data_IF_181680162918
#
_entry.id   IF_181680162918
#
_cell.length_a   1.000
_cell.length_b   1.000
_cell.length_c   1.000
_cell.angle_alpha   90.00
_cell.angle_beta   90.00
_cell.angle_gamma   90.00
#
_symmetry.space_group_name_H-M   'P 1'
#
loop_
_entity.id
_entity.type
_entity.pdbx_description
1 polymer ?
#
# COMPACT_ATOMS: atom_id res chain seq x y z
N UNK A 1 12.09 -2.23 -8.18
CA UNK A 1 13.52 -3.09 -8.00
C UNK A 1 14.09 -1.51 -9.09
N UNK A 2 14.84 -0.89 -8.44
CA UNK A 2 16.28 0.70 -8.72
C UNK A 2 16.84 -0.03 -9.72
N UNK A 3 16.96 0.61 -10.84
CA UNK A 3 17.63 -0.07 -12.26
C UNK A 3 19.43 0.17 -11.72
N UNK A 4 19.49 0.87 -10.45
CA UNK A 4 21.28 0.95 -10.47
C UNK A 4 21.43 -0.07 -9.24
N UNK A 5 20.72 -0.90 -8.95
CA UNK A 5 21.17 -2.03 -7.66
C UNK A 5 21.45 -3.26 -8.37
N UNK A 6 22.42 -3.90 -7.76
CA UNK A 6 22.55 -5.18 -8.13
C UNK A 6 21.70 -6.33 -8.50
N UNK A 7 20.31 -6.21 -7.44
CA UNK A 7 19.00 -6.97 -7.62
C UNK A 7 18.66 -6.73 -9.41
N UNK A 8 18.77 -5.40 -9.55
CA UNK A 8 17.90 -5.43 -10.95
C UNK A 8 18.78 -6.33 -12.34
N UNK A 9 19.93 -6.33 -12.07
CA UNK A 9 20.84 -6.87 -12.92
C UNK A 9 20.61 -8.26 -12.73
N UNK A 10 20.56 -9.04 -11.58
CA UNK A 10 20.12 -10.63 -11.45
C UNK A 10 18.67 -10.90 -11.55
N UNK A 11 17.50 -9.90 -11.39
CA UNK A 11 16.12 -9.91 -12.22
C UNK A 11 16.07 -10.36 -13.41
N UNK A 12 17.13 -9.09 -14.19
CA UNK A 12 16.99 -8.83 -15.79
C UNK A 12 17.36 -10.29 -16.30
N UNK A 13 18.08 -10.71 -15.39
CA UNK A 13 19.19 -11.90 -16.09
C UNK A 13 18.18 -13.26 -16.29
N UNK A 14 17.47 -13.48 -15.07
CA UNK A 14 16.32 -14.33 -14.73
C UNK A 14 15.09 -14.08 -15.30
N UNK A 15 15.13 -12.86 -16.45
CA UNK A 15 13.88 -12.76 -16.51
C UNK A 15 12.47 -12.44 -15.73
N UNK A 16 12.76 -11.79 -14.85
CA UNK A 16 11.62 -11.70 -13.56
C UNK A 16 11.36 -10.49 -13.31
N UNK A 17 11.94 -9.66 -14.27
CA UNK A 17 11.47 -7.88 -14.55
C UNK A 17 10.27 -8.03 -15.59
N UNK A 18 9.31 -7.01 -15.90
CA UNK A 18 8.21 -6.63 -16.44
C UNK A 18 8.88 -6.26 -17.55
N UNK A 19 8.51 -6.41 -18.81
CA UNK A 19 9.03 -5.95 -20.28
C UNK A 19 8.31 -4.85 -20.58
N UNK A 20 8.48 -3.96 -21.65
CA UNK A 20 8.04 -3.34 -22.50
C UNK A 20 7.60 -3.85 -23.42
N UNK A 21 6.94 -2.96 -24.38
CA UNK A 21 6.25 -3.82 -25.87
C UNK A 21 7.89 -3.88 -27.08
N UNK A 22 8.88 -3.75 -26.62
CA UNK A 22 9.80 -3.82 -27.52
C UNK A 22 11.12 -5.18 -26.69
N UNK A 23 10.26 -5.85 -25.65
CA UNK A 23 10.85 -6.96 -25.06
C UNK A 23 12.02 -6.38 -24.00
N UNK A 24 12.37 -5.54 -23.70
CA UNK A 24 13.66 -4.67 -22.71
C UNK A 24 12.35 -4.42 -21.35
N UNK A 25 13.18 -4.67 -20.03
CA UNK A 25 12.95 -4.15 -19.02
C UNK A 25 12.09 -3.10 -18.97
N UNK A 26 11.24 -2.85 -18.37
CA UNK A 26 9.99 -1.61 -18.07
C UNK A 26 10.31 -1.02 -17.37
N UNK A 27 10.76 0.51 -17.07
CA UNK A 27 10.69 1.27 -16.53
C UNK A 27 9.54 2.41 -16.38
N UNK A 28 9.37 1.93 -14.90
CA UNK A 28 7.89 2.63 -14.69
C UNK A 28 7.99 4.09 -13.77
N UNK A 29 7.47 4.88 -14.14
CA UNK A 29 7.42 6.43 -13.18
C UNK A 29 6.45 6.02 -12.10
N UNK A 30 7.06 5.95 -10.53
CA UNK A 30 5.86 6.10 -10.00
C UNK A 30 5.95 7.48 -8.89
N UNK A 31 5.26 8.01 -8.15
CA UNK A 31 5.39 9.33 -7.28
C UNK A 31 6.10 9.82 -6.58
N UNK A 32 7.43 8.69 -6.44
CA UNK A 32 8.46 9.29 -6.49
C UNK A 32 9.76 8.38 -7.19
N UNK A 33 10.09 9.38 -8.68
CA UNK A 33 11.42 8.56 -8.90
C UNK A 33 10.67 6.70 -10.25
N UNK A 34 11.87 6.21 -10.41
CA UNK A 34 11.84 5.08 -11.52
C UNK A 34 12.30 3.86 -11.28
N UNK A 35 11.43 2.94 -11.30
CA UNK A 35 11.85 1.82 -10.94
C UNK A 35 11.01 0.62 -11.85
N UNK A 36 12.41 -0.67 -11.78
CA UNK A 36 11.27 -1.81 -11.91
C UNK A 36 10.43 -2.54 -11.38
N UNK A 37 9.57 -3.29 -12.18
CA UNK A 37 8.62 -4.47 -11.34
C UNK A 37 9.48 -5.52 -11.63
N UNK A 38 8.96 -6.27 -10.70
CA UNK A 38 8.72 -7.71 -11.01
C UNK A 38 7.86 -7.94 -12.02
N UNK A 39 7.82 -9.07 -12.84
CA UNK A 39 6.60 -9.71 -13.71
C UNK A 39 5.79 -10.45 -13.00
N UNK A 40 4.50 -10.18 -12.16
CA UNK A 40 3.38 -10.36 -11.00
C UNK A 40 2.75 -11.44 -12.11
N UNK A 41 2.78 -11.56 -13.23
CA UNK A 41 2.27 -12.91 -13.84
C UNK A 41 3.37 -13.82 -14.44
N UNK A 42 4.40 -13.79 -13.48
CA UNK A 42 5.70 -14.69 -13.74
C UNK A 42 5.03 -15.30 -12.44
N UNK A 43 5.23 -16.63 -12.56
CA UNK A 43 5.09 -17.52 -10.95
C UNK A 43 6.25 -17.68 -10.56
N UNK A 44 7.51 -17.94 -11.34
CA UNK A 44 8.61 -17.98 -10.88
C UNK A 44 9.42 -16.78 -10.38
N UNK A 45 9.30 -15.45 -10.33
CA UNK A 45 9.22 -14.10 -10.02
C UNK A 45 8.52 -13.87 -8.75
N UNK A 46 7.35 -14.47 -8.81
CA UNK A 46 6.66 -14.63 -7.51
C UNK A 46 7.25 -14.98 -6.48
N UNK A 47 7.40 -16.08 -6.62
CA UNK A 47 8.16 -16.96 -5.97
C UNK A 47 9.57 -17.07 -5.09
N UNK A 48 10.25 -16.45 -5.83
CA UNK A 48 11.53 -15.74 -5.69
C UNK A 48 11.13 -14.30 -4.91
N UNK A 49 10.42 -13.53 -4.65
CA UNK A 49 9.86 -12.34 -4.25
C UNK A 49 9.48 -12.82 -2.76
N UNK A 50 8.55 -13.69 -2.69
CA UNK A 50 8.02 -14.64 -1.65
C UNK A 50 9.20 -15.19 -0.43
N UNK A 51 9.89 -15.86 -1.39
CA UNK A 51 11.51 -16.59 -0.66
C UNK A 51 12.38 -15.56 0.20
N UNK A 52 12.54 -14.44 -0.54
CA UNK A 52 13.37 -13.03 -0.04
C UNK A 52 12.46 -12.67 0.70
N UNK A 53 11.13 -12.01 1.32
CA UNK A 53 10.17 -11.81 2.28
C UNK A 53 9.92 -13.19 3.68
N UNK A 54 10.05 -14.14 3.39
CA UNK A 54 10.13 -14.92 4.09
C UNK A 54 11.82 -14.91 4.97
N UNK A 55 12.84 -15.03 4.03
CA UNK A 55 13.78 -14.94 4.71
C UNK A 55 14.12 -13.47 5.38
N UNK A 56 13.86 -12.39 5.19
CA UNK A 56 13.66 -11.29 6.36
C UNK A 56 12.68 -11.40 7.28
N UNK A 57 11.68 -11.98 7.41
CA UNK A 57 10.77 -12.82 8.39
C UNK A 57 11.76 -13.46 9.30
N UNK A 58 12.48 -14.58 8.52
CA UNK A 58 13.55 -15.40 9.83
C UNK A 58 14.22 -14.98 10.16
N UNK A 59 15.00 -13.87 9.91
CA UNK A 59 16.05 -13.33 9.74
C UNK A 59 16.05 -11.90 11.13
N UNK A 60 14.60 -11.01 10.79
CA UNK A 60 14.43 -10.00 11.60
C UNK A 60 13.48 -9.94 12.58
N UNK A 61 12.68 -11.39 12.61
CA UNK A 61 11.77 -11.54 13.55
C UNK A 61 10.92 -10.72 12.67
N UNK A 62 10.16 -10.59 11.71
CA UNK A 62 9.11 -9.29 11.33
C UNK A 62 7.82 -10.39 10.99
N UNK A 63 6.85 -9.80 11.67
CA UNK A 63 5.36 -10.88 11.82
C UNK A 63 4.73 -10.59 10.29
N UNK A 64 4.67 -9.62 9.79
CA UNK A 64 4.15 -9.43 8.31
C UNK A 64 4.81 -7.93 7.80
N UNK A 65 4.07 -7.47 6.43
CA UNK A 65 4.53 -6.39 5.60
C UNK A 65 3.08 -5.36 5.38
N UNK A 66 3.38 -4.60 5.06
CA UNK A 66 3.13 -3.35 4.09
C UNK A 66 3.44 -3.63 2.60
N UNK A 67 2.26 -4.13 1.98
CA UNK A 67 2.55 -4.15 0.80
C UNK A 67 1.89 -2.72 -0.35
N UNK A 68 2.79 -1.93 -0.42
CA UNK A 68 2.19 -0.57 -1.07
C UNK A 68 2.63 -0.71 -2.34
N UNK A 69 2.12 0.40 -3.11
CA UNK A 69 1.93 0.55 -4.57
C UNK A 69 0.84 -0.12 -5.17
N UNK A 70 1.06 -0.82 -6.15
CA UNK A 70 -0.50 -2.11 -7.12
C UNK A 70 -1.29 -0.96 -8.02
N UNK A 71 -1.19 0.23 -8.20
CA UNK A 71 -2.05 1.28 -8.84
C UNK A 71 -1.89 1.25 -9.93
N UNK A 72 -2.78 0.76 -10.91
CA UNK A 72 -3.35 0.70 -12.30
C UNK A 72 -2.46 2.35 -13.14
N UNK A 73 -3.00 2.94 -12.09
CA UNK A 73 -2.59 4.42 -12.40
C UNK A 73 -1.34 4.99 -13.38
N UNK A 74 0.12 4.11 -12.36
CA UNK A 74 1.11 4.48 -12.72
C UNK A 74 1.72 3.52 -14.03
N UNK A 75 0.80 2.70 -14.52
CA UNK A 75 1.35 1.31 -15.57
C UNK A 75 0.40 2.37 -16.88
N UNK A 76 1.51 3.03 -17.73
CA UNK A 76 1.16 3.97 -18.26
C UNK A 76 1.43 3.81 -19.72
N UNK A 77 2.22 2.45 -19.62
CA UNK A 77 3.25 2.18 -21.02
C UNK A 77 2.49 1.19 -21.52
N UNK A 78 2.86 0.35 -22.73
CA UNK A 78 2.86 -0.82 -23.48
C UNK A 78 3.62 -1.89 -22.69
N UNK A 79 3.38 -3.32 -22.44
CA UNK A 79 3.67 -4.29 -21.36
C UNK A 79 3.62 -5.20 -22.06
N UNK A 80 4.55 -5.84 -22.04
CA UNK A 80 4.62 -7.61 -22.68
C UNK A 80 5.30 -8.30 -20.90
N UNK A 81 3.98 -9.20 -20.67
CA UNK A 81 3.54 -9.90 -19.84
C UNK A 81 4.02 -11.42 -19.43
N UNK A 82 4.59 -11.93 -18.88
CA UNK A 82 5.07 -13.64 -18.95
C UNK A 82 3.71 -14.29 -19.61
N UNK A 83 2.75 -13.55 -18.59
CA UNK A 83 0.99 -14.71 -19.28
C UNK A 83 0.71 -13.90 -20.34
N UNK A 84 0.54 -14.00 -21.43
CA UNK A 84 0.17 -13.51 -22.89
C UNK A 84 -1.32 -13.20 -22.57
N UNK A 85 -2.28 -13.91 -21.84
CA UNK A 85 -3.72 -13.53 -21.38
C UNK A 85 -3.52 -12.28 -20.36
N UNK A 86 -2.37 -11.74 -20.35
CA UNK A 86 -2.90 -10.97 -18.56
C UNK A 86 -3.02 -8.94 -19.56
N UNK A 87 -2.98 -8.33 -18.42
CA UNK A 87 -3.67 -6.80 -18.66
C UNK A 87 -2.66 -6.50 -17.34
N UNK A 88 -3.34 -4.80 -17.46
CA UNK A 88 -2.53 -4.26 -16.50
C UNK A 88 -3.14 -4.61 -15.14
N UNK A 89 -4.33 -5.16 -15.02
CA UNK A 89 -5.38 -5.25 -14.17
C UNK A 89 -4.51 -6.86 -13.29
N UNK A 90 -4.66 -7.60 -14.48
CA UNK A 90 -4.14 -9.46 -13.99
C UNK A 90 -2.93 -8.72 -13.30
N UNK A 91 -2.13 -8.07 -14.16
CA UNK A 91 -0.77 -7.72 -13.38
C UNK A 91 -0.97 -7.03 -11.50
N UNK A 92 -1.54 -6.06 -11.51
CA UNK A 92 -2.22 -6.04 -10.19
C UNK A 92 -2.45 -6.82 -9.03
N UNK A 93 -3.73 -7.36 -9.38
CA UNK A 93 -4.47 -8.81 -8.73
C UNK A 93 -3.13 -9.54 -8.19
N UNK A 94 -2.45 -10.06 -9.08
CA UNK A 94 -1.23 -10.63 -9.05
C UNK A 94 0.08 -10.43 -7.66
N UNK A 95 -0.40 -9.38 -8.01
CA UNK A 95 1.04 -8.55 -6.93
C UNK A 95 -0.10 -8.63 -5.47
N UNK A 96 -1.66 -8.22 -5.39
CA UNK A 96 -1.85 -8.03 -4.37
C UNK A 96 -2.45 -9.78 -3.60
N UNK A 97 -2.14 -10.84 -4.56
CA UNK A 97 -2.16 -12.49 -4.21
C UNK A 97 -1.26 -12.52 -3.27
N UNK A 98 -0.12 -11.45 -3.33
CA UNK A 98 1.04 -11.78 -2.40
C UNK A 98 0.60 -11.71 -1.05
N UNK A 99 0.28 -10.98 -0.45
CA UNK A 99 -0.83 -10.81 0.80
C UNK A 99 -1.02 -12.06 1.31
N UNK A 100 -2.09 -12.92 0.61
CA UNK A 100 -2.36 -14.50 0.72
C UNK A 100 -1.21 -15.33 1.59
N UNK A 101 -0.22 -15.18 1.03
CA UNK A 101 0.93 -15.79 1.74
C UNK A 101 1.78 -15.01 3.42
N UNK A 102 1.42 -13.91 3.85
CA UNK A 102 1.55 -13.50 5.12
C UNK A 102 0.40 -13.16 5.50
N UNK A 103 -0.08 -14.27 6.66
CA UNK A 103 -0.70 -13.62 7.56
C UNK A 103 -0.83 -12.23 8.58
N UNK A 104 0.02 -11.37 8.23
CA UNK A 104 0.02 -9.91 8.92
C UNK A 104 0.46 -8.97 7.73
N UNK A 105 -0.63 -8.78 6.76
CA UNK A 105 -0.71 -8.21 5.40
C UNK A 105 -1.29 -6.71 5.68
N UNK A 106 -0.88 -5.49 4.64
CA UNK A 106 -1.75 -4.60 4.23
C UNK A 106 -1.80 -4.11 3.03
N UNK A 107 -2.42 -4.02 2.14
CA UNK A 107 -2.40 -3.76 0.70
C UNK A 107 -2.85 -2.24 0.32
N UNK A 108 -2.15 -1.25 -0.39
CA UNK A 108 -3.32 0.01 -0.87
C UNK A 108 -4.07 -0.69 -2.13
N UNK A 109 -4.22 -1.75 -2.64
CA UNK A 109 -4.42 -1.84 -3.94
C UNK A 109 -5.10 -3.37 -3.87
N UNK A 110 -5.88 -3.98 -4.17
CA UNK A 110 -6.52 -5.25 -4.36
C UNK A 110 -7.65 -5.43 -4.84
N UNK A 111 -7.28 -5.56 -6.31
CA UNK A 111 -8.32 -5.58 -7.17
C UNK A 111 -8.76 -6.94 -7.72
N UNK A 112 -10.39 -7.19 -7.33
CA UNK A 112 -11.28 -8.39 -7.49
C UNK A 112 -10.80 -9.23 -5.98
N UNK A 113 -9.79 -8.78 -4.86
CA UNK A 113 -9.96 -9.68 -3.74
C UNK A 113 -10.57 -9.66 -3.02
N UNK A 114 -11.80 -8.85 -3.06
CA UNK A 114 -12.43 -8.56 -1.79
C UNK A 114 -13.60 -9.91 -1.29
N UNK A 115 -13.65 -10.65 0.36
CA UNK A 115 -13.69 -11.34 0.66
C UNK A 115 -12.26 -12.50 0.99
N UNK A 116 -11.23 -12.27 0.42
CA UNK A 116 -9.86 -12.49 1.05
C UNK A 116 -9.28 -12.44 1.99
N UNK A 117 -8.42 -12.82 3.15
CA UNK A 117 -7.88 -12.56 4.53
C UNK A 117 -6.50 -11.34 4.06
N UNK A 118 -7.18 -10.50 3.28
CA UNK A 118 -6.52 -9.23 3.21
C UNK A 118 -6.93 -7.73 3.29
N UNK A 119 -6.02 -7.14 4.88
CA UNK A 119 -5.98 -5.65 4.87
C UNK A 119 -6.02 -4.86 3.47
N UNK A 120 -7.13 -4.38 3.31
CA UNK A 120 -7.26 -2.74 2.58
C UNK A 120 -7.00 -1.70 3.03
N UNK A 121 -5.88 -1.25 2.72
CA UNK A 121 -6.06 0.14 3.05
C UNK A 121 -6.38 1.36 2.13
N UNK A 122 -7.43 2.11 2.45
CA UNK A 122 -7.16 3.14 1.29
C UNK A 122 -6.57 3.96 0.86
N UNK A 123 -6.68 4.79 0.19
CA UNK A 123 -5.74 5.94 -0.28
C UNK A 123 -5.47 7.19 0.46
N UNK A 124 -4.13 7.11 0.52
CA UNK A 124 -3.60 8.52 1.08
C UNK A 124 -4.65 9.79 1.16
N UNK A 125 -4.87 9.81 2.40
CA UNK A 125 -5.53 11.43 3.10
C UNK A 125 -5.02 12.83 3.17
N UNK A 126 -5.76 13.91 3.01
CA UNK A 126 -5.46 15.12 2.81
C UNK A 126 -5.39 15.07 4.57
N UNK A 127 -4.25 16.38 5.05
CA UNK A 127 -4.74 16.38 6.23
C UNK A 127 -6.54 17.95 6.53
N UNK A 128 -7.26 17.07 6.59
CA UNK A 128 -8.85 17.81 6.27
C UNK A 128 -9.88 17.54 7.27
N UNK A 129 -10.45 18.18 7.74
CA UNK A 129 -11.93 18.30 7.82
C UNK A 129 -12.81 16.68 6.79
N UNK A 130 -12.90 17.54 5.47
CA UNK A 130 -13.33 16.62 4.50
C UNK A 130 -12.90 15.40 4.02
N UNK A 131 -11.64 14.91 4.64
CA UNK A 131 -11.12 13.78 4.15
C UNK A 131 -11.74 12.30 5.63
N UNK A 132 -11.37 13.37 7.19
CA UNK A 132 -12.12 12.88 7.71
C UNK A 132 -13.84 12.47 7.69
N UNK A 133 -14.69 13.75 7.01
CA UNK A 133 -15.62 13.07 6.86
C UNK A 133 -16.04 12.07 5.81
N UNK A 134 -15.33 11.69 4.76
CA UNK A 134 -15.08 10.84 3.58
C UNK A 134 -14.96 9.30 4.60
N UNK A 135 -14.32 9.44 5.23
CA UNK A 135 -13.91 8.24 5.78
C UNK A 135 -15.00 7.25 6.24
N UNK A 136 -15.92 7.29 6.47
CA UNK A 136 -17.64 6.76 6.66
C UNK A 136 -18.05 5.73 5.24
N UNK A 137 -18.22 7.11 4.09
CA UNK A 137 -18.40 6.57 3.07
C UNK A 137 -17.71 5.84 2.43
N UNK A 138 -16.44 5.82 2.16
CA UNK A 138 -15.27 5.43 1.81
C UNK A 138 -15.15 3.58 2.01
N UNK A 139 -15.17 3.36 3.80
CA UNK A 139 -14.86 2.31 4.46
C UNK A 139 -16.45 1.68 4.43
N UNK A 140 -17.25 1.66 4.37
CA UNK A 140 -18.83 1.11 3.66
C UNK A 140 -19.01 0.86 2.30
N UNK A 141 -17.86 1.75 1.30
CA UNK A 141 -17.88 1.20 0.23
C UNK A 141 -16.99 -0.14 -0.11
N UNK A 142 -16.05 -0.15 0.89
CA UNK A 142 -14.55 -0.98 0.76
C UNK A 142 -15.78 -2.51 1.35
N UNK A 143 -16.56 -1.96 2.21
CA UNK A 143 -17.23 -3.24 2.86
C UNK A 143 -18.06 -3.89 2.21
N UNK A 144 -18.51 -3.35 1.43
CA UNK A 144 -19.52 -3.74 0.44
C UNK A 144 -19.13 -4.59 -0.97
N UNK A 145 -17.66 -3.99 -0.81
CA UNK A 145 -16.94 -4.79 -2.20
C UNK A 145 -16.34 -5.68 -1.51
N UNK A 146 -16.42 -6.38 0.03
CA UNK A 146 -16.32 -7.70 0.81
C UNK A 146 -14.53 -7.00 1.29
N UNK A 147 -14.29 -6.20 1.39
CA UNK A 147 -13.02 -5.88 1.87
C UNK A 147 -12.98 -5.71 3.59
N UNK A 148 -13.63 -6.80 4.24
CA UNK A 148 -13.47 -6.99 5.79
C UNK A 148 -12.47 -6.56 6.62
N UNK A 149 -11.70 -6.34 6.18
CA UNK A 149 -10.25 -5.87 6.72
C UNK A 149 -9.81 -4.55 6.40
N UNK A 150 -10.27 -3.49 6.58
CA UNK A 150 -9.87 -2.61 6.29
C UNK A 150 -9.30 -1.23 6.77
N UNK A 151 -8.27 -0.72 6.78
CA UNK A 151 -7.63 0.18 7.10
C UNK A 151 -8.04 1.96 6.38
N UNK A 152 -8.37 2.51 7.56
CA UNK A 152 -9.06 3.51 6.66
C UNK A 152 -8.08 4.74 6.51
N UNK A 153 -6.71 4.33 6.28
CA UNK A 153 -5.04 5.05 6.09
C UNK A 153 -5.32 5.95 7.77
N UNK A 154 -4.22 6.73 7.81
CA UNK A 154 -3.51 7.09 8.63
C UNK A 154 -4.69 8.19 9.43
N UNK A 155 -4.72 8.55 10.57
CA UNK A 155 -5.23 9.35 11.80
C UNK A 155 -4.81 10.73 11.22
N UNK A 156 -5.53 12.22 10.87
CA UNK A 156 -5.11 13.10 10.59
C UNK A 156 -4.61 13.33 9.05
N UNK A 157 -4.67 12.02 8.23
CA UNK A 157 -4.29 12.10 6.81
C UNK A 157 -2.74 11.34 6.54
N UNK A 158 -2.50 10.81 5.73
CA UNK A 158 -0.97 10.53 5.19
C UNK A 158 -0.28 10.50 4.02
N UNK A 159 -1.36 11.51 3.43
CA UNK A 159 -0.44 12.23 2.42
C UNK A 159 0.71 12.39 2.60
N UNK A 160 1.56 12.29 1.58
CA UNK A 160 2.91 12.50 1.97
C UNK A 160 3.32 14.23 2.27
N UNK A 161 3.72 15.07 3.07
CA UNK A 161 3.92 16.13 3.29
C UNK A 161 2.54 16.78 3.78
N UNK A 162 1.45 16.03 4.61
CA UNK A 162 0.65 16.99 4.90
C UNK A 162 0.64 17.83 6.03
N UNK A 163 1.74 17.14 6.89
CA UNK A 163 1.64 18.16 8.01
C UNK A 163 3.61 18.41 7.91
N UNK A 164 4.06 18.97 6.67
CA UNK A 164 5.15 19.03 6.83
C UNK A 164 4.90 20.73 6.88
N UNK A 165 3.92 21.63 6.05
CA UNK A 165 3.48 23.15 6.53
C UNK A 165 2.76 23.34 6.99
N UNK A 166 2.28 22.32 8.43
CA UNK A 166 1.43 23.34 9.38
C UNK A 166 1.93 23.71 10.50
N UNK A 167 2.05 24.91 10.46
CA UNK A 167 2.38 26.13 11.23
C UNK A 167 1.23 25.35 12.99
N UNK A 168 0.41 25.43 12.82
CA UNK A 168 -0.66 25.00 14.13
C UNK A 168 -1.60 24.18 13.53
N UNK A 169 -1.65 22.77 14.66
CA UNK A 169 -2.12 21.59 14.51
C UNK A 169 -3.63 22.08 14.83
N UNK A 170 -4.94 22.12 13.96
CA UNK A 170 -6.11 21.40 14.41
C UNK A 170 -6.18 20.18 15.17
N UNK A 171 -6.43 20.66 16.62
CA UNK A 171 -6.42 19.50 17.47
C UNK A 171 -7.72 18.91 17.62
N UNK A 172 -8.30 19.76 17.51
CA UNK A 172 -10.21 18.70 17.54
C UNK A 172 -10.16 17.94 15.86
N UNK A 173 -9.49 18.35 14.90
CA UNK A 173 -9.65 17.53 13.91
C UNK A 173 -8.75 16.43 13.86
N UNK A 174 -7.76 15.85 14.68
CA UNK A 174 -7.18 14.90 15.14
C UNK A 174 -7.39 14.18 16.11
N UNK A 175 -8.28 14.27 16.90
CA UNK A 175 -9.23 14.14 18.08
C UNK A 175 -10.64 13.64 17.18
N UNK A 176 -11.11 13.80 16.62
CA UNK A 176 -12.53 13.81 15.39
C UNK A 176 -11.73 12.76 14.74
N UNK A 177 -10.83 12.73 13.76
CA UNK A 177 -10.21 11.65 12.96
C UNK A 177 -9.52 10.55 13.76
N UNK A 178 -9.29 10.56 15.10
CA UNK A 178 -9.08 9.46 15.78
C UNK A 178 -10.36 8.79 16.46
N UNK A 179 -11.10 9.45 16.83
CA UNK A 179 -12.70 8.59 16.80
C UNK A 179 -13.15 8.33 15.90
N UNK A 180 -13.12 8.82 14.95
CA UNK A 180 -13.44 7.95 13.65
C UNK A 180 -12.71 6.55 13.51
N UNK A 181 -11.44 6.77 13.42
CA UNK A 181 -10.68 5.42 12.98
C UNK A 181 -10.86 4.22 14.53
N UNK A 182 -11.42 4.69 15.57
CA UNK A 182 -11.53 3.80 16.36
C UNK A 182 -13.23 2.92 15.98
N UNK A 183 -13.43 3.01 15.29
CA UNK A 183 -14.67 2.26 14.84
C UNK A 183 -14.35 1.45 13.72
N UNK A 184 -13.25 1.76 13.20
CA UNK A 184 -12.67 0.48 11.93
C UNK A 184 -12.01 -0.09 12.30
N UNK A 185 -12.45 -1.51 11.24
CA UNK A 185 -11.26 -2.53 11.69
C UNK A 185 -9.92 -2.35 12.43
N UNK A 186 -9.28 -1.41 11.60
CA UNK A 186 -7.67 -0.72 11.73
C UNK A 186 -7.47 0.49 12.01
N UNK A 187 -6.37 1.15 12.75
CA UNK A 187 -6.38 2.09 13.02
C UNK A 187 -4.54 2.40 13.50
N UNK A 188 -4.28 3.64 12.39
CA UNK A 188 -2.48 3.81 12.14
C UNK A 188 -2.32 5.34 12.15
N UNK A 189 -1.22 6.06 12.80
CA UNK A 189 -0.87 7.18 13.14
C UNK A 189 -0.30 7.72 12.34
N UNK A 190 -0.10 8.63 11.76
CA UNK A 190 0.68 9.64 10.62
C UNK A 190 1.86 10.01 11.67
N UNK A 191 1.54 10.67 12.55
CA UNK A 191 2.38 11.08 13.53
C UNK A 191 2.04 10.91 14.65
N UNK A 192 3.18 10.65 15.96
CA UNK A 192 2.65 10.43 17.05
C UNK A 192 2.00 11.33 17.48
N UNK A 193 0.92 11.22 18.34
CA UNK A 193 -0.50 12.41 18.85
C UNK A 193 0.62 13.18 20.13
N UNK A 194 1.70 12.99 20.97
CA UNK A 194 2.40 13.44 22.06
C UNK A 194 3.29 14.46 21.21
N UNK A 195 3.41 14.56 19.80
CA UNK A 195 4.43 15.82 19.60
C UNK A 195 3.67 17.17 18.59
N UNK A 196 2.34 16.43 18.67
CA UNK A 196 1.29 17.52 17.93
C UNK A 196 -0.15 17.70 19.02
N UNK A 197 -0.07 17.31 19.60
CA UNK A 197 -1.32 17.14 20.75
C UNK A 197 -1.05 17.98 21.82
N UNK A 198 -2.00 18.79 22.62
CA UNK A 198 -1.65 19.17 24.01
C UNK A 198 -1.86 17.71 24.76
N UNK A 199 -1.70 17.90 26.27
CA UNK A 199 -1.58 16.36 27.16
C UNK A 199 -2.93 16.13 27.20
N UNK A 200 -4.01 16.95 26.96
CA UNK A 200 -5.17 16.90 27.42
C UNK A 200 -5.97 15.79 26.02
N UNK A 201 -5.78 16.02 25.07
CA UNK A 201 -6.42 15.77 23.79
C UNK A 201 -5.44 14.24 23.30
N UNK A 202 -4.06 13.92 23.94
CA UNK A 202 -3.04 13.36 23.96
C UNK A 202 -4.29 12.27 24.46
N UNK A 203 -4.43 12.42 26.01
CA UNK A 203 -5.19 11.08 26.97
C UNK A 203 -6.59 10.61 26.02
N UNK A 204 -7.21 11.52 25.32
CA UNK A 204 -8.59 11.38 24.48
C UNK A 204 -7.99 10.15 23.73
N UNK A 205 -7.11 10.40 23.07
CA UNK A 205 -6.51 9.55 21.07
C UNK A 205 -6.04 8.15 22.34
N UNK A 206 -5.66 8.21 23.73
CA UNK A 206 -5.10 7.33 24.00
C UNK A 206 -6.25 6.24 24.75
N UNK A 207 -7.41 6.51 24.81
CA UNK A 207 -8.63 6.01 25.12
C UNK A 207 -9.44 5.32 24.42
#
# INVERSE_FOLDING_TARGET
>A
VSPDSPEFRELEAKGYLLKDKNGRTAIIHWWIGYSACYDTTNPEAMNYLKEQLKANQEKYGIDGFKFDGGDVAYMTGEYTFHDKNANVNTFMEKWAEIGLSFPYNELRASWKLGGQALVQRLGDKDYSWRATQLLIPDMTAAGLLGHYYTCPDMVGGGQFGAFLNVKKFDEELIVRSCQVHALMPMMQFSVAPWRILSKENVAICAK
#
